data_IF_121594817482
#
_entry.id   IF_121594817482
#
_cell.length_a   1.000
_cell.length_b   1.000
_cell.length_c   1.000
_cell.angle_alpha   90.00
_cell.angle_beta   90.00
_cell.angle_gamma   90.00
#
_symmetry.space_group_name_H-M   'P 1'
#
loop_
_entity.id
_entity.type
_entity.pdbx_description
1 polymer ?
#
# COMPACT_ATOMS: atom_id res chain seq x y z
N UNK A 1 62.91 3.21 -8.84
CA UNK A 1 62.64 3.69 -7.69
C UNK A 1 61.85 5.14 -8.25
N UNK A 2 60.70 5.35 -8.30
CA UNK A 2 60.03 6.07 -8.47
C UNK A 2 59.26 7.16 -7.57
N UNK A 3 59.81 7.96 -6.91
CA UNK A 3 59.05 9.10 -6.07
C UNK A 3 57.88 9.19 -6.62
N UNK A 4 56.34 8.63 -5.66
CA UNK A 4 55.00 9.17 -5.79
C UNK A 4 55.11 10.62 -5.03
N UNK A 5 54.95 11.99 -5.74
CA UNK A 5 54.69 13.32 -5.02
C UNK A 5 53.54 13.18 -4.98
N UNK A 6 52.57 13.42 -3.91
CA UNK A 6 50.85 13.52 -3.61
C UNK A 6 50.43 14.91 -4.38
N UNK A 7 49.57 14.23 -4.89
CA UNK A 7 48.80 15.40 -6.12
C UNK A 7 47.82 15.79 -4.89
N UNK A 8 47.63 17.10 -4.64
CA UNK A 8 46.66 17.54 -4.20
C UNK A 8 45.11 17.27 -4.02
N UNK A 9 44.48 16.66 -2.79
CA UNK A 9 42.57 16.52 -2.95
C UNK A 9 42.10 17.77 -3.12
N UNK A 10 41.27 18.14 -3.54
CA UNK A 10 40.07 18.99 -3.75
C UNK A 10 39.81 19.13 -2.57
N UNK A 11 39.84 20.47 -1.70
CA UNK A 11 38.70 20.43 -0.84
C UNK A 11 37.27 20.72 -1.07
N UNK A 12 36.57 19.53 -0.18
CA UNK A 12 34.92 19.69 -0.56
C UNK A 12 34.47 21.00 0.91
N UNK A 13 34.14 21.77 0.28
CA UNK A 13 33.01 22.72 1.34
C UNK A 13 32.20 22.06 2.12
N UNK A 14 32.47 21.90 3.46
CA UNK A 14 31.66 21.65 4.23
C UNK A 14 30.32 22.23 4.43
N UNK A 15 28.96 21.76 3.99
CA UNK A 15 27.48 22.27 4.13
C UNK A 15 27.28 23.25 5.41
N UNK A 16 27.01 24.12 5.73
CA UNK A 16 26.61 24.56 7.21
C UNK A 16 24.92 23.58 7.67
N UNK A 17 24.79 22.89 8.79
CA UNK A 17 23.72 22.15 9.34
C UNK A 17 22.41 23.39 9.33
N UNK A 18 21.28 22.88 9.01
CA UNK A 18 19.97 23.46 9.37
C UNK A 18 19.64 24.35 10.71
N UNK A 19 20.11 25.59 11.01
CA UNK A 19 19.70 26.05 11.75
C UNK A 19 17.82 26.17 12.01
N UNK A 20 17.37 25.33 13.17
CA UNK A 20 15.92 25.25 13.77
C UNK A 20 15.30 26.84 13.68
N UNK A 21 14.59 27.20 12.92
CA UNK A 21 13.98 28.41 12.65
C UNK A 21 12.82 28.31 13.57
N UNK A 22 12.60 29.07 14.15
CA UNK A 22 11.31 29.35 15.06
C UNK A 22 10.84 30.40 14.61
N UNK A 23 9.11 29.92 14.24
CA UNK A 23 8.04 30.84 13.87
C UNK A 23 7.99 31.84 14.30
N UNK A 24 8.14 33.55 14.29
CA UNK A 24 7.57 34.68 14.76
C UNK A 24 6.29 34.47 14.31
N UNK A 25 5.40 34.72 14.97
CA UNK A 25 4.13 35.15 15.34
C UNK A 25 3.26 36.58 14.86
N UNK A 26 3.22 37.14 13.58
CA UNK A 26 3.17 38.30 13.00
C UNK A 26 1.73 38.80 13.47
N UNK A 27 1.93 39.77 14.26
CA UNK A 27 0.33 40.54 14.73
C UNK A 27 -0.09 42.05 13.96
N UNK A 28 -1.30 41.10 13.57
CA UNK A 28 -1.83 41.69 12.53
C UNK A 28 -3.39 42.45 13.45
N UNK A 29 -3.18 43.36 14.13
CA UNK A 29 -3.89 44.48 13.98
C UNK A 29 -4.53 45.43 13.34
N UNK A 30 -6.08 45.39 12.81
CA UNK A 30 -6.23 46.46 12.63
C UNK A 30 -8.21 46.05 11.74
N UNK A 31 -8.61 46.97 12.78
CA UNK A 31 -10.45 47.32 12.77
C UNK A 31 -11.52 46.32 12.29
N UNK A 32 -12.16 46.02 13.25
CA UNK A 32 -13.34 45.53 12.91
C UNK A 32 -14.82 46.32 13.31
N UNK A 33 -15.34 47.11 13.60
CA UNK A 33 -16.21 47.89 14.58
C UNK A 33 -17.51 47.50 15.96
N UNK A 34 -17.44 48.40 16.55
CA UNK A 34 -17.79 47.90 18.13
C UNK A 34 -19.64 47.47 18.21
N UNK A 35 -20.44 46.85 17.93
CA UNK A 35 -21.55 46.72 18.40
C UNK A 35 -21.16 45.45 20.05
N UNK A 36 -22.58 46.60 21.11
CA UNK A 36 -22.41 46.64 22.46
C UNK A 36 -22.75 45.21 22.91
N UNK A 37 -21.69 44.78 23.99
CA UNK A 37 -22.60 43.39 24.51
C UNK A 37 -22.37 43.84 26.16
N UNK A 38 -23.46 43.17 27.11
CA UNK A 38 -23.34 43.46 28.46
C UNK A 38 -22.53 42.24 29.71
N UNK A 39 -22.05 43.26 30.56
CA UNK A 39 -21.40 42.19 31.35
C UNK A 39 -21.33 40.68 31.60
N UNK A 40 -19.87 40.17 31.09
CA UNK A 40 -19.77 38.98 31.77
C UNK A 40 -20.04 38.96 33.32
N UNK A 41 -20.56 38.14 34.41
CA UNK A 41 -20.27 37.74 35.67
C UNK A 41 -20.68 36.21 35.61
N UNK A 42 -21.48 35.71 35.59
CA UNK A 42 -22.08 34.37 35.84
C UNK A 42 -21.96 32.59 34.75
N UNK A 43 -21.13 32.56 33.79
CA UNK A 43 -20.76 31.73 33.45
C UNK A 43 -19.25 30.70 32.96
N UNK A 44 -18.68 31.67 33.84
CA UNK A 44 -17.21 31.10 33.94
C UNK A 44 -16.84 30.47 35.14
N UNK A 45 -17.92 29.84 36.27
CA UNK A 45 -17.53 28.87 37.34
C UNK A 45 -17.70 27.60 36.79
N UNK A 46 -18.37 27.31 36.36
CA UNK A 46 -18.91 26.22 36.00
C UNK A 46 -17.88 25.47 34.86
N UNK A 47 -16.95 26.05 33.97
CA UNK A 47 -16.35 25.63 32.64
C UNK A 47 -14.70 25.49 33.66
N UNK A 48 -14.51 26.43 34.55
CA UNK A 48 -13.09 26.23 34.73
C UNK A 48 -13.06 24.86 35.52
N UNK A 49 -13.78 24.45 36.48
CA UNK A 49 -13.61 22.79 37.15
C UNK A 49 -13.81 21.79 36.46
N UNK A 50 -13.93 21.68 34.82
CA UNK A 50 -14.08 20.67 34.44
C UNK A 50 -12.66 20.35 34.18
N UNK A 51 -11.68 21.13 33.76
CA UNK A 51 -10.72 20.64 32.88
C UNK A 51 -9.38 20.83 34.23
N UNK A 52 -9.51 20.98 35.02
CA UNK A 52 -8.96 20.59 36.14
C UNK A 52 -8.39 19.10 36.45
N UNK A 53 -9.23 17.87 36.06
CA UNK A 53 -9.46 16.63 36.11
C UNK A 53 -8.29 15.60 35.64
N UNK A 54 -7.82 15.99 34.12
CA UNK A 54 -7.54 15.12 33.06
C UNK A 54 -6.48 15.37 32.99
N UNK A 55 -5.75 15.44 33.70
CA UNK A 55 -4.00 15.21 33.56
C UNK A 55 -3.46 13.82 33.77
N UNK A 56 -4.54 12.41 33.47
CA UNK A 56 -3.74 11.62 33.37
C UNK A 56 -4.25 10.58 32.23
N UNK A 57 -4.99 10.68 31.66
CA UNK A 57 -5.13 10.11 30.15
C UNK A 57 -3.95 9.74 29.27
N UNK A 58 -3.38 8.98 29.23
CA UNK A 58 -2.61 7.96 28.54
C UNK A 58 -2.76 7.93 26.65
N UNK A 59 -1.92 8.51 26.08
CA UNK A 59 -1.85 8.88 24.53
C UNK A 59 -2.78 7.26 23.86
N UNK A 60 -3.80 7.28 23.85
CA UNK A 60 -4.83 5.78 23.36
C UNK A 60 -4.44 6.18 21.66
N UNK A 61 -3.61 5.64 20.71
CA UNK A 61 -3.91 5.19 19.72
C UNK A 61 -4.97 4.85 19.34
N UNK A 62 -5.86 5.71 18.06
CA UNK A 62 -7.43 5.10 17.56
C UNK A 62 -7.32 3.54 17.45
N UNK A 63 -7.85 3.05 18.50
CA UNK A 63 -8.46 1.45 18.09
C UNK A 63 -8.81 1.65 17.01
N UNK A 64 -8.75 0.91 15.84
CA UNK A 64 -9.26 0.43 14.27
C UNK A 64 -10.86 -0.15 15.32
N UNK A 65 -11.81 -0.08 14.54
CA UNK A 65 -13.26 -0.33 14.75
C UNK A 65 -13.28 -1.95 15.25
N UNK A 66 -12.93 -2.51 16.19
CA UNK A 66 -13.82 -3.73 16.16
C UNK A 66 -14.59 -4.84 15.23
N UNK A 67 -14.22 -5.00 14.15
CA UNK A 67 -15.25 -5.71 13.43
C UNK A 67 -16.13 -7.06 14.54
N UNK A 68 -17.23 -6.99 14.06
CA UNK A 68 -18.14 -8.08 15.16
C UNK A 68 -17.60 -9.60 14.42
N UNK A 69 -17.16 -10.43 15.49
CA UNK A 69 -16.72 -11.46 14.92
C UNK A 69 -17.92 -12.80 14.27
N UNK A 70 -18.09 -12.50 13.06
CA UNK A 70 -19.18 -13.06 12.62
C UNK A 70 -18.90 -14.76 13.09
N UNK A 71 -19.29 -15.81 13.44
CA UNK A 71 -19.33 -17.50 13.34
C UNK A 71 -18.05 -17.53 12.46
N UNK A 72 -16.81 -18.56 12.92
CA UNK A 72 -16.12 -18.40 12.28
C UNK A 72 -16.11 -19.62 11.11
N UNK A 73 -16.61 -19.60 10.14
CA UNK A 73 -16.73 -20.23 8.83
C UNK A 73 -15.16 -21.28 8.93
N UNK A 74 -15.46 -22.47 8.99
CA UNK A 74 -14.05 -22.94 8.77
C UNK A 74 -13.35 -22.70 7.56
N UNK A 75 -13.68 -22.67 6.58
CA UNK A 75 -13.65 -22.33 5.20
C UNK A 75 -14.42 -21.39 4.88
N UNK A 76 -13.39 -20.09 4.32
CA UNK A 76 -14.27 -18.81 3.52
C UNK A 76 -14.40 -19.33 1.71
N UNK A 77 -15.56 -19.05 1.27
CA UNK A 77 -15.45 -19.26 -0.61
C UNK A 77 -14.37 -18.63 -1.02
N UNK A 78 -14.17 -17.02 -0.55
CA UNK A 78 -12.54 -16.60 -0.93
C UNK A 78 -11.27 -17.08 -0.99
N UNK A 79 -11.36 -17.80 0.55
CA UNK A 79 -9.82 -18.80 0.41
C UNK A 79 -9.85 -20.30 -0.35
N UNK A 80 -11.26 -21.03 -0.11
CA UNK A 80 -11.16 -21.72 -1.80
C UNK A 80 -10.63 -21.84 -2.61
N UNK A 81 -11.54 -20.52 -3.35
CA UNK A 81 -11.23 -19.77 -4.89
C UNK A 81 -10.16 -20.00 -5.06
N UNK A 82 -8.81 -18.78 -4.05
CA UNK A 82 -8.02 -18.49 -3.86
C UNK A 82 -7.16 -19.72 -4.10
N UNK A 83 -6.94 -20.62 -3.28
CA UNK A 83 -5.98 -22.01 -3.24
C UNK A 83 -6.66 -22.36 -4.51
N UNK A 84 -7.31 -22.76 -4.85
CA UNK A 84 -8.06 -23.40 -6.06
C UNK A 84 -7.28 -23.01 -7.13
N UNK A 85 -7.41 -21.39 -7.23
CA UNK A 85 -6.73 -20.56 -8.72
C UNK A 85 -4.91 -20.99 -8.57
N UNK A 86 -4.46 -20.97 -7.21
CA UNK A 86 -3.01 -20.78 -7.19
C UNK A 86 -2.70 -22.30 -7.67
N UNK A 87 -3.24 -23.13 -7.27
CA UNK A 87 -2.62 -24.68 -6.63
C UNK A 87 -3.14 -25.88 -7.75
N UNK A 88 -4.69 -25.68 -8.20
CA UNK A 88 -5.43 -26.52 -9.26
C UNK A 88 -5.19 -26.14 -10.53
N UNK A 89 -5.37 -24.67 -10.24
CA UNK A 89 -6.27 -24.37 -12.29
C UNK A 89 -4.94 -23.89 -12.80
N UNK A 90 -3.28 -24.18 -12.22
CA UNK A 90 -2.01 -24.36 -13.22
C UNK A 90 -2.04 -25.49 -14.05
N UNK A 91 -2.48 -26.58 -13.09
CA UNK A 91 -2.83 -27.56 -13.90
C UNK A 91 -3.91 -27.60 -15.29
N UNK A 92 -4.45 -27.12 -15.02
CA UNK A 92 -5.57 -26.50 -16.34
C UNK A 92 -5.04 -26.28 -17.20
N UNK A 93 -4.40 -24.77 -17.01
CA UNK A 93 -3.13 -23.98 -17.80
C UNK A 93 -2.33 -24.78 -18.67
N UNK A 94 -1.67 -25.98 -17.75
CA UNK A 94 -0.70 -26.41 -18.24
C UNK A 94 -0.73 -27.74 -19.70
N UNK A 95 -2.30 -28.07 -19.03
CA UNK A 95 -3.02 -29.13 -19.98
C UNK A 95 -3.25 -28.30 -21.24
N UNK A 96 -3.79 -27.24 -21.47
CA UNK A 96 -4.25 -26.83 -22.36
C UNK A 96 -3.10 -25.88 -22.85
N UNK A 97 -2.11 -25.16 -22.65
CA UNK A 97 -1.48 -24.25 -23.36
C UNK A 97 0.15 -25.36 -24.01
N UNK A 98 0.53 -26.22 -22.65
CA UNK A 98 1.82 -26.83 -22.49
C UNK A 98 1.32 -28.79 -22.75
N UNK A 99 0.17 -28.80 -23.80
CA UNK A 99 0.46 -30.68 -23.05
C UNK A 99 1.31 -31.45 -23.76
N UNK A 100 2.12 -30.98 -24.28
CA UNK A 100 3.14 -31.82 -24.41
C UNK A 100 3.82 -32.40 -23.21
N UNK A 101 4.07 -31.28 -22.22
CA UNK A 101 4.92 -31.25 -21.04
C UNK A 101 4.82 -30.94 -20.13
N UNK A 102 3.47 -31.17 -19.82
CA UNK A 102 1.76 -30.68 -18.71
C UNK A 102 2.86 -30.95 -17.77
N UNK A 103 2.79 -32.15 -17.24
CA UNK A 103 3.56 -32.24 -15.87
C UNK A 103 4.67 -31.24 -15.17
N UNK A 104 5.77 -31.07 -16.17
CA UNK A 104 6.85 -30.12 -15.94
C UNK A 104 6.13 -28.38 -16.33
N UNK A 105 4.99 -28.34 -17.09
CA UNK A 105 4.91 -26.91 -17.06
C UNK A 105 4.24 -26.66 -15.47
N UNK A 106 3.27 -27.86 -15.09
CA UNK A 106 2.86 -27.32 -14.15
C UNK A 106 3.05 -27.38 -12.87
N UNK A 107 4.47 -27.52 -12.69
CA UNK A 107 5.75 -27.71 -11.80
C UNK A 107 5.99 -26.69 -11.66
N UNK A 108 6.84 -26.26 -12.75
CA UNK A 108 7.12 -25.03 -12.97
C UNK A 108 6.13 -23.89 -12.91
N UNK A 109 4.93 -23.86 -13.36
CA UNK A 109 3.81 -22.69 -12.50
C UNK A 109 3.92 -22.79 -10.86
N UNK A 110 3.68 -24.02 -10.56
CA UNK A 110 3.44 -24.08 -8.80
C UNK A 110 4.97 -23.67 -8.37
N UNK A 111 6.29 -23.81 -9.00
CA UNK A 111 7.09 -22.82 -8.43
C UNK A 111 7.00 -20.88 -8.78
N UNK A 112 6.27 -20.85 -9.34
CA UNK A 112 6.18 -19.87 -9.44
C UNK A 112 5.33 -18.67 -8.39
N UNK A 113 4.52 -20.06 -7.42
CA UNK A 113 4.22 -19.40 -6.09
C UNK A 113 4.95 -18.92 -5.13
N UNK A 114 6.57 -18.93 -5.50
CA UNK A 114 7.23 -18.41 -4.46
C UNK A 114 7.57 -17.02 -4.48
N UNK A 115 7.16 -16.19 -5.56
CA UNK A 115 6.85 -14.62 -5.82
C UNK A 115 6.51 -13.90 -4.34
N UNK A 116 5.53 -14.83 -4.02
CA UNK A 116 5.17 -14.56 -2.58
C UNK A 116 5.78 -14.21 -1.50
N UNK A 117 6.80 -14.67 -1.54
CA UNK A 117 7.99 -14.49 -0.44
C UNK A 117 8.11 -13.10 -0.55
N UNK A 118 7.86 -12.42 -1.50
CA UNK A 118 8.00 -10.88 -1.17
C UNK A 118 7.34 -10.03 0.05
N UNK A 119 6.24 -10.95 0.65
CA UNK A 119 5.43 -11.03 1.02
C UNK A 119 6.17 -10.43 2.54
N UNK A 120 7.41 -11.22 2.86
CA UNK A 120 8.30 -11.07 3.99
C UNK A 120 9.13 -9.73 4.27
N UNK A 121 8.82 -8.87 3.00
CA UNK A 121 10.04 -7.58 2.46
C UNK A 121 8.59 -6.63 2.93
N UNK A 122 7.11 -6.48 3.30
CA UNK A 122 6.41 -5.58 3.53
C UNK A 122 6.12 -5.87 5.37
N UNK A 123 6.28 -4.39 5.53
CA UNK A 123 5.42 -3.99 6.82
C UNK A 123 4.39 -3.40 7.02
N UNK A 124 2.86 -3.46 7.43
CA UNK A 124 3.56 -5.15 8.03
C UNK A 124 3.33 -6.61 7.36
N UNK A 125 3.56 -7.36 7.36
CA UNK A 125 3.90 -8.84 6.89
C UNK A 125 2.50 -9.56 6.72
N UNK A 126 1.86 -9.63 7.54
CA UNK A 126 0.49 -10.16 7.32
C UNK A 126 -0.62 -9.22 7.58
N UNK A 127 -1.35 -8.81 6.32
CA UNK A 127 -2.60 -7.98 6.91
C UNK A 127 -3.82 -8.37 5.56
N UNK A 128 -4.86 -9.23 6.69
CA UNK A 128 -5.91 -9.76 5.89
C UNK A 128 -6.80 -9.12 4.59
N UNK A 129 -6.57 -7.37 4.96
CA UNK A 129 -7.80 -6.69 4.12
C UNK A 129 -6.83 -6.25 3.29
N UNK A 130 -5.41 -6.65 2.80
CA UNK A 130 -4.72 -5.61 2.47
C UNK A 130 -4.69 -6.34 0.56
N UNK A 131 -4.50 -5.55 -0.53
CA UNK A 131 -4.36 -5.98 -2.01
C UNK A 131 -3.19 -6.13 -1.71
N UNK A 132 -2.28 -7.48 -2.53
CA UNK A 132 -0.40 -7.68 -2.74
C UNK A 132 -0.33 -6.90 -3.44
N UNK A 133 -1.25 -6.84 -4.73
CA UNK A 133 -1.35 -6.11 -6.15
C UNK A 133 -0.72 -4.72 -5.79
N UNK A 134 0.39 -4.38 -6.29
CA UNK A 134 0.97 -2.49 -6.23
C UNK A 134 1.48 -2.60 -4.97
N UNK A 135 2.04 -3.46 -3.45
CA UNK A 135 1.78 -3.16 -2.96
C UNK A 135 3.27 -3.71 -2.54
N UNK A 136 3.65 -5.05 -3.47
CA UNK A 136 5.08 -5.56 -3.02
C UNK A 136 5.86 -5.11 -4.38
N UNK A 137 7.14 -5.42 -4.59
CA UNK A 137 8.35 -5.69 -5.06
C UNK A 137 7.30 -6.44 -6.56
N UNK A 138 7.92 -7.26 -6.27
CA UNK A 138 7.55 -8.48 -7.48
C UNK A 138 6.12 -8.23 -7.87
N UNK A 139 4.98 -7.93 -7.08
CA UNK A 139 3.53 -8.02 -7.44
C UNK A 139 3.74 -6.17 -7.95
N UNK A 140 4.70 -5.55 -8.14
CA UNK A 140 4.50 -4.18 -8.54
C UNK A 140 3.93 -4.23 -9.96
N UNK A 141 3.01 -2.57 -9.93
CA UNK A 141 2.58 -2.37 -11.44
C UNK A 141 3.65 -2.28 -12.46
N UNK A 142 4.47 -2.31 -12.02
CA UNK A 142 5.92 -1.75 -12.85
C UNK A 142 6.76 -3.36 -13.26
N UNK A 143 6.05 -4.52 -12.44
CA UNK A 143 6.53 -5.91 -12.49
C UNK A 143 5.68 -6.63 -13.49
N UNK A 144 4.31 -6.23 -13.73
CA UNK A 144 3.13 -7.05 -14.51
C UNK A 144 3.86 -6.88 -15.97
N UNK A 145 4.18 -5.71 -16.69
CA UNK A 145 4.66 -5.52 -17.87
C UNK A 145 6.09 -6.33 -18.14
N UNK A 146 6.93 -6.29 -17.17
CA UNK A 146 7.86 -7.14 -17.69
C UNK A 146 7.68 -8.48 -17.75
N UNK A 147 6.55 -9.25 -17.05
CA UNK A 147 6.56 -10.39 -16.63
C UNK A 147 5.60 -10.88 -17.98
N UNK A 148 5.05 -9.79 -18.67
CA UNK A 148 4.28 -9.97 -20.28
C UNK A 148 5.29 -9.94 -21.40
N UNK A 149 6.33 -9.11 -21.13
CA UNK A 149 7.56 -9.32 -22.28
C UNK A 149 7.87 -10.68 -21.85
N UNK A 150 8.23 -11.45 -20.87
CA UNK A 150 8.52 -12.68 -21.08
C UNK A 150 8.07 -14.28 -22.00
N UNK A 151 6.49 -13.62 -21.80
CA UNK A 151 5.50 -14.10 -22.84
C UNK A 151 6.71 -14.43 -24.02
N UNK A 152 7.13 -13.08 -24.79
CA UNK A 152 7.46 -13.03 -25.94
C UNK A 152 8.60 -14.15 -26.45
N UNK A 153 9.52 -14.33 -25.11
CA UNK A 153 10.58 -15.47 -25.14
C UNK A 153 10.25 -16.69 -24.74
N UNK A 154 10.74 -17.53 -25.97
CA UNK A 154 9.83 -19.33 -25.72
C UNK A 154 10.88 -19.67 -24.49
N UNK A 155 11.74 -19.57 -24.38
CA UNK A 155 12.40 -20.11 -23.39
C UNK A 155 11.83 -19.52 -21.97
N UNK A 156 11.23 -18.82 -21.78
CA UNK A 156 10.70 -18.10 -20.26
C UNK A 156 9.02 -18.23 -20.37
N UNK A 157 8.45 -19.10 -21.31
CA UNK A 157 6.82 -18.84 -21.53
C UNK A 157 6.10 -19.58 -20.82
N UNK A 158 6.59 -20.89 -19.98
CA UNK A 158 5.85 -21.47 -19.00
C UNK A 158 6.36 -20.51 -17.54
N UNK A 159 7.66 -19.61 -17.13
CA UNK A 159 7.55 -19.02 -16.31
C UNK A 159 6.85 -17.68 -16.17
N UNK A 160 6.48 -17.20 -17.54
CA UNK A 160 5.80 -15.86 -17.73
C UNK A 160 4.16 -16.42 -17.48
N UNK A 161 3.80 -17.52 -18.05
CA UNK A 161 2.11 -17.81 -17.54
C UNK A 161 2.04 -17.86 -16.53
N UNK A 162 3.10 -18.60 -15.42
CA UNK A 162 2.68 -19.13 -14.27
C UNK A 162 2.68 -17.84 -13.07
N UNK A 163 3.56 -17.02 -13.40
CA UNK A 163 3.84 -15.80 -12.95
C UNK A 163 2.10 -14.59 -13.20
N UNK A 164 2.24 -14.50 -14.25
CA UNK A 164 0.94 -13.59 -14.68
C UNK A 164 -0.38 -14.12 -13.97
N UNK A 165 -0.21 -15.59 -14.58
CA UNK A 165 -1.95 -16.04 -14.03
C UNK A 165 -1.72 -15.81 -12.69
N UNK A 166 -0.45 -16.22 -11.69
CA UNK A 166 -0.33 -15.81 -9.60
C UNK A 166 -0.82 -14.14 -9.61
N UNK A 167 -0.20 -13.45 -10.28
CA UNK A 167 -0.68 -12.00 -10.64
C UNK A 167 -1.72 -11.68 -10.61
N UNK A 168 -2.45 -12.50 -10.94
CA UNK A 168 -3.76 -12.48 -11.91
C UNK A 168 -4.60 -13.30 -10.65
N UNK A 169 -4.63 -14.37 -9.96
CA UNK A 169 -5.43 -14.36 -8.70
C UNK A 169 -5.31 -14.00 -7.73
N UNK A 170 -4.40 -13.73 -7.28
CA UNK A 170 -3.78 -12.27 -6.75
C UNK A 170 -4.89 -11.12 -6.82
N UNK A 171 -5.14 -10.66 -7.96
CA UNK A 171 -6.07 -9.52 -8.49
C UNK A 171 -7.36 -10.14 -8.15
N UNK A 172 -7.94 -11.39 -8.36
CA UNK A 172 -9.57 -11.83 -8.31
C UNK A 172 -9.30 -11.79 -6.72
N UNK A 173 -8.47 -11.98 -5.29
CA UNK A 173 -8.88 -11.80 -4.50
C UNK A 173 -8.80 -10.40 -4.02
N UNK A 174 -8.00 -10.00 -4.08
CA UNK A 174 -8.41 -8.34 -3.96
C UNK A 174 -9.52 -7.85 -4.28
N UNK A 175 -10.37 -8.07 -5.58
CA UNK A 175 -11.68 -7.76 -5.84
C UNK A 175 -12.55 -8.33 -5.02
N UNK A 176 -12.41 -9.16 -4.17
CA UNK A 176 -13.38 -10.24 -3.53
C UNK A 176 -13.01 -9.32 -2.21
N UNK A 177 -11.70 -9.02 -1.78
CA UNK A 177 -11.78 -7.85 -0.41
C UNK A 177 -12.61 -6.98 -0.87
N UNK A 178 -12.57 -6.24 -1.71
CA UNK A 178 -13.10 -4.72 -1.89
C UNK A 178 -14.52 -4.79 -2.04
N UNK A 179 -14.99 -5.84 -2.73
CA UNK A 179 -16.73 -6.04 -2.38
C UNK A 179 -17.15 -5.96 -1.03
N UNK A 180 -16.05 -6.62 -0.06
CA UNK A 180 -16.23 -6.75 1.59
C UNK A 180 -16.37 -5.78 2.13
N UNK A 181 -15.45 -4.84 1.83
CA UNK A 181 -14.71 -3.70 2.39
C UNK A 181 -14.35 -2.68 1.36
N UNK A 182 -14.90 -1.41 1.80
CA UNK A 182 -15.28 0.32 0.61
C UNK A 182 -13.81 0.65 0.91
N UNK A 183 -13.29 0.67 2.81
CA UNK A 183 -12.19 0.99 3.01
C UNK A 183 -11.00 0.29 2.52
N UNK A 184 -10.99 -0.79 2.24
CA UNK A 184 -10.11 -1.61 1.61
C UNK A 184 -9.57 -1.56 -0.02
N UNK A 185 -10.34 -1.02 -0.85
CA UNK A 185 -10.18 -0.03 -1.59
C UNK A 185 -10.27 1.35 -1.82
N UNK A 186 -10.32 1.92 -0.88
CA UNK A 186 -10.21 3.21 -0.99
C UNK A 186 -7.94 3.42 -0.30
N UNK A 187 -7.88 2.63 0.41
CA UNK A 187 -6.25 2.62 0.83
C UNK A 187 -5.84 1.54 -0.07
N UNK A 188 -5.97 0.87 -1.16
CA UNK A 188 -5.42 0.15 -1.75
C UNK A 188 -4.23 1.49 -3.18
N UNK A 189 -3.59 0.39 -3.20
CA UNK A 189 -2.05 0.82 -4.57
C UNK A 189 -3.41 0.82 -6.15
N UNK A 190 -4.43 0.44 -6.30
CA UNK A 190 -5.19 0.11 -7.30
C UNK A 190 -6.03 1.38 -7.42
N UNK A 191 -6.93 2.09 -6.18
CA UNK A 191 -7.51 2.92 -6.20
C UNK A 191 -6.57 4.17 -6.56
N UNK A 192 -5.11 4.70 -5.84
CA UNK A 192 -4.14 5.36 -6.23
C UNK A 192 -4.05 5.62 -7.20
N UNK A 193 -3.71 4.12 -8.16
CA UNK A 193 -3.12 4.57 -9.66
C UNK A 193 -4.43 4.64 -11.00
N UNK A 194 -5.40 4.05 -10.56
CA UNK A 194 -7.01 4.78 -11.15
C UNK A 194 -7.22 6.29 -10.93
N UNK A 195 -6.85 6.64 -9.60
CA UNK A 195 -7.04 8.29 -9.57
C UNK A 195 -6.03 9.04 -10.14
N UNK A 196 -4.50 8.78 -9.89
CA UNK A 196 -3.50 9.23 -10.84
C UNK A 196 -4.01 9.04 -12.35
N UNK A 197 -4.37 8.02 -12.95
CA UNK A 197 -4.83 7.57 -14.29
C UNK A 197 -6.06 8.81 -14.98
N UNK A 198 -6.80 8.52 -13.86
CA UNK A 198 -7.87 9.78 -14.49
C UNK A 198 -7.98 10.89 -14.19
N UNK A 199 -6.93 11.44 -13.75
CA UNK A 199 -5.90 13.01 -13.20
C UNK A 199 -5.35 13.63 -14.87
N UNK A 200 -4.30 12.09 -14.86
CA UNK A 200 -3.62 12.24 -15.98
C UNK A 200 -4.21 12.53 -17.56
N UNK A 201 -5.26 11.58 -17.69
CA UNK A 201 -6.54 11.63 -18.77
C UNK A 201 -7.04 12.45 -18.38
N UNK A 202 -6.88 13.99 -18.10
CA UNK A 202 -7.75 14.88 -18.16
C UNK A 202 -9.93 15.07 -17.60
N UNK A 203 -10.03 13.44 -16.89
CA UNK A 203 -11.10 13.42 -16.79
C UNK A 203 -11.83 14.19 -15.44
N UNK A 204 -11.04 14.79 -14.85
CA UNK A 204 -11.52 15.37 -13.72
C UNK A 204 -12.61 16.87 -13.97
N UNK A 205 -12.37 16.98 -15.18
CA UNK A 205 -13.16 18.17 -15.09
C UNK A 205 -14.64 18.39 -15.79
N UNK A 206 -15.05 17.06 -15.71
CA UNK A 206 -16.76 16.35 -16.29
C UNK A 206 -17.58 16.12 -15.53
N UNK A 207 -17.28 16.74 -13.81
CA UNK A 207 -18.84 15.81 -13.17
C UNK A 207 -18.65 17.61 -12.41
#
# INVERSE_FOLDING_TARGET
>A
MATITAHDAPTIPQRPLPTKVRPQVVSTRDHVPRTKQEPARKLGSRYAKAIANDTTARFTQPTAPRQPRKPFKLFSAQTLVHYSLHFAFPAVLALVFFPLMWQTAYLIMLATMLIDLDHLLAKPIFEPRRCSIGYHPLHSFYAVPVYALLLLLPATQIVAVGILFHLFTDTVDCLWSFSHCHECYLNSRIYALRNWLRKLLGREARE
#
